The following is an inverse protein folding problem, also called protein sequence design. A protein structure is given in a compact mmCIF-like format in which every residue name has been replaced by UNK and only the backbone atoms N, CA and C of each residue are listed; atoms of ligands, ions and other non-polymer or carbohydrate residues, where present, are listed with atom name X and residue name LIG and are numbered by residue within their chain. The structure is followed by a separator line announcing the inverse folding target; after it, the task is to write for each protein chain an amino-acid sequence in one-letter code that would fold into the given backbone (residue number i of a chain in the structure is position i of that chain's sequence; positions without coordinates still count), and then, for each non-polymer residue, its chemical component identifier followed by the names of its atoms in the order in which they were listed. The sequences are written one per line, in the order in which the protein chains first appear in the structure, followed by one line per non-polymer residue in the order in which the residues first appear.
data_IF_641531204843
#
_entry.id   IF_641531204843
#
_cell.length_a   1.000
_cell.length_b   1.000
_cell.length_c   1.000
_cell.angle_alpha   90.00
_cell.angle_beta   90.00
_cell.angle_gamma   90.00
#
_symmetry.space_group_name_H-M   'P 1'
#
loop_
_entity.id
_entity.type
_entity.pdbx_description
1 polymer ?
#
# COMPACT_ATOMS: atom_id res chain seq x y z
N UNK A 1 11.52 -12.77 -16.31
CA UNK A 1 11.29 -11.85 -15.29
C UNK A 1 13.00 -11.84 -14.88
N UNK A 2 13.62 -11.02 -14.85
CA UNK A 2 14.67 -10.97 -14.34
C UNK A 2 14.88 -10.01 -13.13
N UNK A 3 14.79 -10.23 -11.93
CA UNK A 3 14.90 -9.30 -10.57
C UNK A 3 16.47 -9.03 -10.04
N UNK A 4 16.84 -8.15 -10.63
CA UNK A 4 17.87 -7.47 -10.00
C UNK A 4 18.03 -6.68 -8.83
N UNK A 5 17.68 -8.27 -7.64
CA UNK A 5 17.43 -7.24 -6.33
C UNK A 5 18.88 -7.00 -5.77
N UNK A 6 19.58 -5.97 -5.59
CA UNK A 6 20.29 -5.16 -5.72
C UNK A 6 20.76 -5.97 -3.94
N UNK A 7 21.58 -6.69 -3.11
CA UNK A 7 21.86 -7.28 -2.08
C UNK A 7 22.31 -6.64 -1.11
N UNK A 8 22.88 -5.34 -0.90
CA UNK A 8 23.42 -4.53 -0.12
C UNK A 8 22.50 -3.97 0.77
N UNK A 9 20.89 -3.83 0.86
CA UNK A 9 20.39 -3.21 2.05
C UNK A 9 18.95 -4.12 2.77
N UNK A 10 19.00 -5.24 2.55
CA UNK A 10 18.10 -6.06 3.18
C UNK A 10 18.21 -6.99 4.28
N UNK A 11 19.55 -7.27 4.61
CA UNK A 11 20.00 -8.34 5.99
C UNK A 11 20.85 -7.17 6.76
N UNK A 12 20.26 -6.63 7.89
CA UNK A 12 21.18 -6.75 9.06
C UNK A 12 19.87 -7.04 9.89
N UNK A 13 20.10 -8.68 10.26
CA UNK A 13 19.35 -9.47 11.52
C UNK A 13 20.28 -9.12 12.62
N UNK A 14 19.79 -7.90 13.32
CA UNK A 14 20.14 -7.83 14.77
C UNK A 14 19.16 -7.31 15.74
N UNK A 15 18.77 -7.74 16.55
CA UNK A 15 18.08 -7.31 17.46
C UNK A 15 16.33 -6.33 17.44
N UNK A 16 15.68 -7.15 18.27
CA UNK A 16 14.62 -6.75 19.10
C UNK A 16 13.16 -6.12 17.90
N UNK A 17 12.28 -6.38 17.49
CA UNK A 17 11.08 -6.24 17.58
C UNK A 17 11.19 -6.22 15.54
N UNK A 18 11.17 -7.38 15.05
CA UNK A 18 10.77 -7.14 13.26
C UNK A 18 9.31 -6.59 13.44
N UNK A 19 9.17 -5.22 12.72
CA UNK A 19 8.52 -4.38 12.03
C UNK A 19 8.80 -5.06 10.62
N UNK A 20 7.36 -5.44 10.15
CA UNK A 20 7.20 -5.51 8.41
C UNK A 20 7.92 -4.70 7.82
N UNK A 21 8.83 -5.37 6.67
CA UNK A 21 8.69 -3.72 5.40
C UNK A 21 7.55 -3.54 4.69
N UNK A 22 7.15 -2.30 4.73
CA UNK A 22 6.04 -1.51 3.77
C UNK A 22 6.53 -1.74 2.00
N UNK A 23 6.23 -2.25 1.50
CA UNK A 23 6.71 -1.61 -0.14
C UNK A 23 5.25 -1.22 -0.54
N UNK A 24 5.47 -0.53 -1.47
CA UNK A 24 4.64 0.65 -1.82
C UNK A 24 4.94 -0.25 -3.24
N UNK A 25 3.58 -0.28 -4.41
CA UNK A 25 3.79 -0.48 -5.65
C UNK A 25 3.08 0.82 -6.89
N UNK A 26 3.89 1.72 -6.84
CA UNK A 26 3.10 2.64 -7.28
C UNK A 26 3.87 3.22 -8.58
N UNK A 27 2.46 3.74 -9.51
CA UNK A 27 2.86 4.36 -10.52
C UNK A 27 1.16 5.34 -11.12
N UNK A 28 1.57 6.25 -11.32
CA UNK A 28 0.13 7.24 -11.73
C UNK A 28 -0.40 7.10 -12.99
N UNK A 29 0.50 5.77 -13.80
CA UNK A 29 0.10 5.88 -15.05
C UNK A 29 -1.10 4.10 -15.14
N UNK A 30 -2.29 4.16 -15.28
CA UNK A 30 -2.69 2.97 -15.69
C UNK A 30 -2.05 1.90 -16.34
N UNK A 31 -2.59 0.53 -16.30
CA UNK A 31 -1.90 -0.75 -17.28
C UNK A 31 -0.58 -0.97 -17.26
N UNK A 32 0.63 -0.82 -16.20
CA UNK A 32 1.56 -0.86 -16.17
C UNK A 32 1.86 -1.86 -15.05
N UNK A 33 1.00 -2.86 -14.84
CA UNK A 33 0.95 -4.00 -14.06
C UNK A 33 1.53 -3.98 -12.77
N UNK A 34 1.11 -3.32 -12.61
CA UNK A 34 0.82 -2.69 -11.15
C UNK A 34 0.32 -3.96 -10.08
N UNK A 35 -0.84 -4.42 -10.39
CA UNK A 35 -1.08 -5.66 -9.64
C UNK A 35 -0.48 -6.50 -9.84
N UNK A 36 -0.49 -7.08 -10.85
CA UNK A 36 -0.11 -8.07 -11.21
C UNK A 36 1.77 -8.35 -11.01
N UNK A 37 2.38 -7.08 -10.81
CA UNK A 37 3.41 -7.16 -10.13
C UNK A 37 3.41 -7.24 -8.90
N UNK A 38 2.66 -7.23 -8.01
CA UNK A 38 2.20 -7.26 -6.44
C UNK A 38 2.00 -8.57 -5.96
N UNK A 39 0.86 -8.94 -6.98
CA UNK A 39 0.84 -10.55 -6.91
C UNK A 39 1.77 -11.22 -7.32
N UNK A 40 2.51 -11.37 -8.20
CA UNK A 40 4.00 -12.29 -8.47
C UNK A 40 5.12 -11.71 -7.66
N UNK A 41 4.71 -10.61 -6.72
CA UNK A 41 6.09 -10.55 -5.82
C UNK A 41 5.71 -10.96 -4.25
N UNK A 42 4.43 -10.92 -3.95
CA UNK A 42 3.82 -11.22 -3.07
C UNK A 42 3.51 -12.80 -2.70
N UNK A 43 3.68 -13.42 -4.06
CA UNK A 43 3.49 -14.90 -3.92
C UNK A 43 5.05 -15.48 -3.98
N UNK A 44 5.87 -15.07 -4.65
CA UNK A 44 7.18 -15.65 -4.41
C UNK A 44 8.35 -15.26 -3.48
N UNK A 45 7.84 -14.00 -2.46
CA UNK A 45 8.39 -14.15 -1.27
C UNK A 45 7.79 -15.05 -0.36
N UNK A 46 6.52 -15.76 -0.25
CA UNK A 46 5.88 -16.26 0.66
C UNK A 46 6.43 -17.76 0.18
N UNK A 47 6.43 -18.34 -1.21
CA UNK A 47 7.41 -19.37 -1.99
C UNK A 47 8.79 -19.04 -1.04
N UNK A 48 9.55 -18.35 -0.92
CA UNK A 48 10.47 -18.25 -0.54
C UNK A 48 10.37 -18.09 1.37
N UNK A 49 9.78 -18.37 1.72
CA UNK A 49 9.48 -18.56 3.75
C UNK A 49 9.15 -17.70 4.10
N UNK A 50 8.95 -16.44 3.76
CA UNK A 50 8.43 -15.07 3.93
C UNK A 50 6.85 -14.62 3.97
N UNK A 51 6.52 -14.42 5.32
CA UNK A 51 5.48 -14.23 5.46
C UNK A 51 5.00 -12.74 5.07
N UNK A 52 3.96 -12.64 4.16
CA UNK A 52 4.17 -11.79 3.19
C UNK A 52 2.53 -11.95 3.09
N UNK A 53 1.86 -9.89 3.90
CA UNK A 53 0.93 -9.75 3.09
C UNK A 53 0.54 -9.09 2.31
N UNK A 54 -0.51 -8.91 1.35
CA UNK A 54 -0.63 -8.02 0.28
C UNK A 54 -1.91 -7.20 0.56
N UNK A 55 -1.73 -6.05 0.34
CA UNK A 55 -2.89 -4.98 0.49
C UNK A 55 -3.21 -4.52 -0.39
N UNK A 56 -4.80 -4.30 -0.82
CA UNK A 56 -4.86 -3.94 -2.26
C UNK A 56 -6.39 -2.38 -2.12
N UNK A 57 -4.88 -1.48 -1.96
CA UNK A 57 -5.33 0.26 -2.04
C UNK A 57 -6.05 0.52 -2.88
N UNK A 58 -5.88 0.25 -4.50
CA UNK A 58 -7.00 0.52 -5.22
C UNK A 58 -8.13 0.14 -5.04
N UNK A 59 -9.65 1.21 -5.57
CA UNK A 59 -10.71 0.73 -5.66
C UNK A 59 -11.41 0.26 -6.67
N UNK A 60 -10.67 0.13 -7.35
CA UNK A 60 -10.99 -0.80 -8.61
C UNK A 60 -10.55 -2.20 -8.20
N UNK A 61 -10.08 -2.81 -7.07
CA UNK A 61 -9.89 -3.95 -6.38
C UNK A 61 -9.40 -4.89 -7.02
N UNK A 62 -8.64 -4.62 -8.02
CA UNK A 62 -7.76 -5.60 -9.10
C UNK A 62 -7.35 -6.95 -8.83
N UNK A 63 -6.26 -6.35 -7.50
CA UNK A 63 -5.63 -7.30 -6.60
C UNK A 63 -6.51 -8.35 -6.29
N UNK A 64 -7.42 -7.83 -5.22
CA UNK A 64 -8.71 -8.89 -4.68
C UNK A 64 -9.65 -10.16 -5.71
N UNK A 65 -9.34 -8.90 -7.08
CA UNK A 65 -10.08 -10.20 -8.23
C UNK A 65 -9.67 -11.50 -8.56
N UNK A 66 -7.76 -10.51 -8.88
CA UNK A 66 -7.02 -11.55 -9.06
C UNK A 66 -6.67 -12.89 -8.24
N UNK A 67 -6.29 -12.55 -6.75
CA UNK A 67 -6.58 -13.19 -5.55
C UNK A 67 -7.39 -14.29 -5.04
N UNK A 68 -8.55 -13.76 -6.02
CA UNK A 68 -9.92 -14.60 -4.78
C UNK A 68 -10.14 -15.55 -6.52
N UNK A 69 -9.55 -15.22 -7.45
CA UNK A 69 -9.91 -15.88 -8.47
C UNK A 69 -10.98 -15.90 -9.04
N UNK A 70 -11.78 -14.20 -9.30
CA UNK A 70 -12.86 -14.51 -9.38
C UNK A 70 -13.65 -14.01 -10.63
N UNK A 71 -12.95 -14.63 -11.96
CA UNK A 71 -13.54 -15.30 -13.05
C UNK A 71 -14.85 -16.16 -13.21
N UNK A 72 -14.92 -16.69 -11.99
CA UNK A 72 -16.63 -17.10 -11.76
C UNK A 72 -17.43 -16.29 -11.02
N UNK A 73 -18.43 -15.64 -11.91
CA UNK A 73 -19.70 -15.46 -11.78
C UNK A 73 -20.12 -15.56 -10.12
N UNK A 74 -20.18 -14.75 -9.31
CA UNK A 74 -20.58 -14.49 -7.88
C UNK A 74 -19.26 -14.90 -6.76
N UNK A 75 -17.98 -15.46 -7.20
CA UNK A 75 -17.22 -15.55 -5.44
C UNK A 75 -17.26 -14.31 -4.92
N UNK A 76 -16.90 -13.09 -5.96
CA UNK A 76 -16.32 -11.83 -5.52
C UNK A 76 -17.83 -11.71 -4.75
N UNK A 77 -18.90 -11.02 -4.61
CA UNK A 77 -20.24 -11.40 -4.00
C UNK A 77 -20.28 -12.09 -2.98
N UNK A 78 -19.73 -13.40 -2.92
CA UNK A 78 -20.29 -14.52 -2.08
C UNK A 78 -19.24 -13.79 -1.11
N UNK A 79 -17.74 -13.58 -1.23
CA UNK A 79 -16.34 -13.25 -0.38
C UNK A 79 -17.54 -11.78 0.32
N UNK A 80 -17.63 -11.24 -0.52
CA UNK A 80 -18.10 -9.91 0.43
C UNK A 80 -19.13 -9.81 0.85
N UNK A 81 -20.08 -10.84 0.98
CA UNK A 81 -21.26 -11.05 1.33
C UNK A 81 -21.03 -11.77 2.99
N UNK A 82 -19.98 -12.51 3.01
CA UNK A 82 -19.89 -13.95 3.90
C UNK A 82 -19.03 -12.80 4.63
N UNK A 83 -17.85 -12.37 4.57
CA UNK A 83 -16.70 -11.94 5.45
C UNK A 83 -16.80 -9.73 5.18
N UNK A 84 -16.81 -9.64 6.53
CA UNK A 84 -16.60 -8.15 6.33
C UNK A 84 -15.19 -7.33 6.59
N UNK A 85 -14.18 -8.39 6.16
CA UNK A 85 -12.59 -7.63 6.29
C UNK A 85 -12.30 -7.29 5.03
N UNK A 86 -12.20 -5.90 5.10
CA UNK A 86 -11.48 -5.58 3.90
C UNK A 86 -10.89 -3.65 4.90
N UNK A 87 -9.70 -3.79 3.70
CA UNK A 87 -9.23 -1.98 3.72
C UNK A 87 -10.44 -0.70 3.84
N UNK A 88 -11.40 -0.91 3.78
CA UNK A 88 -12.43 0.09 4.18
C UNK A 88 -12.85 -0.42 5.70
N UNK A 89 -13.45 -1.41 6.24
CA UNK A 89 -13.58 -1.94 7.19
C UNK A 89 -12.96 -1.68 8.57
N UNK A 90 -11.64 -2.04 7.99
CA UNK A 90 -10.76 -1.97 8.87
C UNK A 90 -10.14 -0.65 9.20
N UNK A 91 -9.84 0.60 8.29
CA UNK A 91 -10.01 2.03 8.67
C UNK A 91 -11.26 2.78 8.95
N UNK A 92 -12.44 1.93 9.15
CA UNK A 92 -13.35 3.05 9.58
C UNK A 92 -13.34 3.65 10.81
N UNK A 93 -12.82 2.60 11.53
CA UNK A 93 -12.52 3.16 12.98
C UNK A 93 -11.99 5.09 13.24
N UNK A 94 -11.08 5.12 12.40
CA UNK A 94 -10.21 6.13 11.91
C UNK A 94 -11.02 7.20 10.68
N UNK A 95 -11.19 6.53 10.05
CA UNK A 95 -11.84 8.20 9.29
C UNK A 95 -13.11 7.96 9.11
N UNK A 96 -14.47 7.07 9.72
CA UNK A 96 -15.87 7.59 9.84
C UNK A 96 -15.07 7.94 11.26
N UNK A 97 -14.87 8.53 12.15
CA UNK A 97 -14.33 8.94 13.32
C UNK A 97 -15.49 7.87 14.36
N UNK A 98 -15.48 6.74 14.07
CA UNK A 98 -15.81 5.80 15.33
C UNK A 98 -15.38 5.57 16.37
N UNK A 99 -16.46 5.35 17.53
CA UNK A 99 -16.16 5.45 18.90
C UNK A 99 -15.02 4.19 19.43
N UNK A 100 -14.53 3.79 18.67
CA UNK A 100 -13.49 2.61 18.93
C UNK A 100 -12.39 2.91 18.05
N UNK A 101 -11.05 2.21 18.94
CA UNK A 101 -9.80 1.97 18.82
C UNK A 101 -9.54 1.20 17.43
N UNK A 102 -8.42 1.48 16.44
CA UNK A 102 -7.85 0.47 15.60
C UNK A 102 -7.90 -0.97 16.05
N UNK A 103 -8.08 -1.68 15.61
CA UNK A 103 -7.51 -3.30 16.07
C UNK A 103 -6.77 -4.08 14.60
N UNK A 104 -6.19 -5.38 15.11
CA UNK A 104 -5.42 -6.21 13.84
C UNK A 104 -6.20 -6.56 13.18
N UNK A 105 -6.52 -6.27 11.82
CA UNK A 105 -7.45 -6.84 10.96
C UNK A 105 -7.15 -8.23 10.87
N UNK A 106 -8.33 -8.47 10.51
CA UNK A 106 -8.40 -10.31 9.44
C UNK A 106 -8.22 -10.42 8.20
N UNK A 107 -6.79 -11.38 7.83
CA UNK A 107 -6.68 -11.35 6.16
C UNK A 107 -7.23 -12.58 5.49
N UNK A 108 -7.29 -12.45 4.42
CA UNK A 108 -7.57 -13.86 3.54
C UNK A 108 -6.40 -14.79 3.27
N UNK A 109 -6.21 -15.98 3.85
CA UNK A 109 -5.32 -16.77 4.15
C UNK A 109 -5.12 -17.85 2.65
N UNK A 110 -4.02 -18.10 2.51
CA UNK A 110 -4.26 -18.58 0.69
C UNK A 110 -3.80 -20.38 1.40
N UNK A 111 -4.95 -21.22 1.24
CA UNK A 111 -4.98 -22.99 1.07
C UNK A 111 -3.54 -22.92 0.87
N UNK A 112 -3.41 -22.87 -0.35
CA UNK A 112 -1.71 -23.46 -1.06
C UNK A 112 -0.64 -23.06 -0.64
N UNK A 113 -0.71 -21.50 0.34
CA UNK A 113 0.32 -21.04 0.98
C UNK A 113 0.01 -20.50 1.91
N UNK A 114 0.33 -20.91 3.31
CA UNK A 114 0.51 -20.57 3.95
C UNK A 114 1.09 -19.08 5.17
N UNK A 115 1.94 -18.58 4.07
CA UNK A 115 2.79 -17.82 4.34
C UNK A 115 2.52 -16.54 3.55
N UNK A 116 1.57 -16.86 3.09
CA UNK A 116 0.57 -15.11 1.80
C UNK A 116 -0.49 -15.45 2.54
N UNK A 117 -0.74 -13.81 2.64
CA UNK A 117 -2.16 -13.43 3.32
C UNK A 117 -2.87 -12.23 2.40
N UNK A 118 -4.06 -11.80 2.05
CA UNK A 118 -4.68 -10.36 1.49
C UNK A 118 -5.47 -10.11 2.36
N UNK A 119 -5.29 -8.57 2.29
CA UNK A 119 -6.70 -7.77 3.03
C UNK A 119 -7.22 -7.31 1.71
N UNK A 120 -8.08 -7.37 1.52
CA UNK A 120 -8.65 -7.43 0.20
C UNK A 120 -9.25 -5.45 0.32
N UNK A 121 -9.23 -5.19 -0.91
CA UNK A 121 -9.64 -3.82 -1.31
C UNK A 121 -11.34 -3.70 -1.33
N UNK A 122 -11.86 -2.60 -1.46
CA UNK A 122 -13.30 -2.05 -0.95
C UNK A 122 -13.29 -1.06 -2.29
N UNK A 123 -14.39 -1.24 -3.08
CA UNK A 123 -14.68 -0.11 -4.09
C UNK A 123 -14.96 1.25 -2.94
N UNK A 124 -15.68 1.28 -2.30
CA UNK A 124 -15.99 2.34 -1.70
C UNK A 124 -14.78 3.09 -0.80
N UNK A 125 -13.48 2.61 -0.62
CA UNK A 125 -12.19 3.14 0.31
C UNK A 125 -12.12 4.87 -0.74
N UNK A 126 -12.57 4.61 -1.96
CA UNK A 126 -12.43 6.17 -2.88
C UNK A 126 -13.41 6.78 -1.54
N UNK A 127 -14.02 6.86 -1.17
CA UNK A 127 -14.73 7.46 -0.37
C UNK A 127 -13.58 8.69 0.67
N UNK A 128 -12.88 8.16 1.38
CA UNK A 128 -11.47 8.09 1.94
C UNK A 128 -10.54 9.54 1.38
N UNK A 129 -10.48 9.29 0.58
CA UNK A 129 -9.98 10.67 -0.44
C UNK A 129 -10.19 11.74 -0.07
N UNK A 130 -11.46 12.36 0.12
CA UNK A 130 -12.18 13.38 0.94
C UNK A 130 -11.22 13.71 2.33
N UNK A 131 -11.45 12.47 3.12
CA UNK A 131 -10.83 12.70 4.78
C UNK A 131 -9.42 13.09 4.50
N UNK A 132 -8.58 12.28 3.91
CA UNK A 132 -7.61 12.85 3.53
C UNK A 132 -6.72 13.95 3.21
N UNK A 133 -7.72 14.71 1.63
CA UNK A 133 -7.64 16.21 1.67
C UNK A 133 -7.78 16.74 2.57
N UNK A 134 -8.88 16.69 3.84
CA UNK A 134 -9.11 17.61 4.81
C UNK A 134 -8.23 17.32 5.40
N UNK A 135 -7.69 16.09 5.73
CA UNK A 135 -6.84 16.15 6.96
C UNK A 135 -5.08 16.86 6.51
N UNK A 136 -5.04 16.90 4.89
CA UNK A 136 -3.87 17.28 4.59
C UNK A 136 -3.54 19.29 4.66
N UNK A 137 -5.04 19.75 4.36
CA UNK A 137 -5.09 20.67 4.32
C UNK A 137 -5.62 21.77 5.21
N UNK A 138 -5.92 20.84 6.15
CA UNK A 138 -6.66 21.51 7.19
C UNK A 138 -5.79 21.70 8.69
N UNK A 139 -4.34 22.18 8.43
CA UNK A 139 -3.27 21.96 9.68
C UNK A 139 -3.14 22.12 10.99
N UNK A 140 -4.60 22.65 11.55
CA UNK A 140 -4.84 24.01 12.62
C UNK A 140 -5.48 23.66 13.38
N UNK A 141 -6.75 23.18 13.26
CA UNK A 141 -8.57 23.26 13.54
C UNK A 141 -9.05 22.28 13.95
N UNK A 142 -8.71 20.51 13.76
CA UNK A 142 -9.49 19.25 13.23
C UNK A 142 -8.78 18.54 13.82
N UNK A 143 -8.76 18.37 15.42
CA UNK A 143 -8.46 17.04 16.34
C UNK A 143 -9.04 16.38 15.86
N UNK A 144 -9.83 15.93 15.63
CA UNK A 144 -11.12 14.98 15.13
C UNK A 144 -9.59 14.02 14.26
N UNK A 145 -9.33 14.94 12.89
CA UNK A 145 -8.43 14.17 11.71
C UNK A 145 -6.99 13.95 12.43
N UNK A 146 -6.34 14.27 13.29
CA UNK A 146 -5.00 14.02 14.03
C UNK A 146 -4.56 12.32 14.12
N UNK A 147 -5.53 11.55 13.92
CA UNK A 147 -5.33 9.98 13.89
C UNK A 147 -5.14 9.65 11.98
N UNK A 148 -5.58 10.36 11.40
CA UNK A 148 -6.13 9.94 10.26
C UNK A 148 -4.41 9.33 9.55
N UNK A 149 -3.60 10.48 9.25
CA UNK A 149 -2.22 10.04 8.21
C UNK A 149 -1.57 9.29 8.51
N UNK A 150 -1.74 8.86 10.60
CA UNK A 150 -1.03 7.41 10.73
C UNK A 150 -1.72 6.27 11.11
N UNK A 151 -3.17 6.11 10.18
CA UNK A 151 -3.89 4.98 10.73
C UNK A 151 -3.49 3.91 9.69
N UNK A 152 -3.06 3.81 8.49
CA UNK A 152 -2.74 2.56 7.87
C UNK A 152 -1.67 2.21 8.19
N UNK A 153 -0.88 2.95 8.87
CA UNK A 153 0.29 2.32 8.74
C UNK A 153 0.59 1.66 10.56
N UNK A 154 -0.56 2.09 11.14
CA UNK A 154 -0.72 1.75 12.44
C UNK A 154 -1.54 0.08 12.34
N UNK A 155 -2.26 0.48 11.07
CA UNK A 155 -3.23 -1.00 11.01
C UNK A 155 -2.40 -1.44 10.47
N UNK A 156 -1.23 -1.76 9.63
CA UNK A 156 -0.32 -2.67 9.18
C UNK A 156 0.37 -3.10 10.35
N UNK A 157 1.03 -2.24 11.39
CA UNK A 157 1.53 -2.49 12.25
C UNK A 157 1.25 -3.56 13.51
N UNK A 158 0.05 -3.14 13.72
CA UNK A 158 -0.70 -4.44 14.28
C UNK A 158 -1.30 -5.92 13.69
N UNK A 159 -1.31 -5.42 12.36
CA UNK A 159 -1.62 -6.71 11.65
C UNK A 159 -0.45 -7.48 11.35
N UNK A 160 0.79 -6.81 11.15
CA UNK A 160 2.35 -7.48 11.13
C UNK A 160 2.32 -8.27 12.32
N UNK A 161 2.37 -7.44 13.29
CA UNK A 161 2.74 -8.46 14.85
C UNK A 161 1.37 -9.48 14.91
N UNK A 162 0.08 -9.46 14.70
CA UNK A 162 -0.67 -10.40 14.56
C UNK A 162 -0.16 -12.11 14.32
N UNK A 163 0.00 -11.50 12.53
CA UNK A 163 0.41 -12.32 11.56
C UNK A 163 2.08 -13.19 11.55
N UNK A 164 3.07 -12.24 12.36
CA UNK A 164 4.22 -12.45 12.19
C UNK A 164 4.83 -11.94 10.91
N UNK A 165 4.34 -11.05 9.93
CA UNK A 165 4.30 -11.02 9.17
C UNK A 165 6.18 -10.25 8.85
N UNK A 166 6.63 -10.48 7.28
CA UNK A 166 8.13 -9.93 7.28
C UNK A 166 7.84 -8.61 6.12
N UNK A 167 7.22 -9.00 5.14
CA UNK A 167 6.79 -7.76 4.25
C UNK A 167 5.11 -7.64 4.25
N UNK A 168 5.26 -6.12 3.85
CA UNK A 168 3.95 -5.98 3.27
C UNK A 168 3.92 -5.41 2.06
N UNK A 169 2.90 -5.78 1.16
CA UNK A 169 3.10 -5.01 -0.48
C UNK A 169 1.79 -4.27 -0.75
N UNK A 170 1.34 -2.95 -0.60
CA UNK A 170 0.89 -2.10 -1.05
C UNK A 170 0.06 -1.75 -3.12
N UNK A 171 -0.87 -2.41 -2.91
CA UNK A 171 -1.29 -2.19 -4.79
C UNK A 171 -1.62 -0.85 -4.84
N UNK A 172 -1.35 0.34 -5.11
CA UNK A 172 -1.68 1.68 -5.29
C UNK A 172 -2.51 1.96 -6.47
N UNK A 173 -3.73 2.31 -6.91
CA UNK A 173 -4.24 2.78 -7.96
C UNK A 173 -3.53 4.02 -8.84
N UNK A 174 -3.66 3.96 -10.09
CA UNK A 174 -2.83 5.25 -10.74
C UNK A 174 -3.70 6.62 -10.72
N UNK A 175 -3.37 7.24 -9.56
CA UNK A 175 -3.80 8.41 -9.56
C UNK A 175 -2.81 9.24 -8.13
N UNK A 176 -2.81 10.53 -9.10
CA UNK A 176 -2.02 11.61 -8.02
C UNK A 176 -3.25 11.97 -7.11
N UNK A 177 -3.59 11.24 -5.92
CA UNK A 177 -4.47 11.74 -4.73
C UNK A 177 -3.84 11.89 -2.90
N UNK A 178 -4.69 12.36 -2.26
CA UNK A 178 -3.99 12.57 -0.85
C UNK A 178 -4.08 11.46 -0.72
N UNK A 179 -4.47 10.07 -0.92
CA UNK A 179 -4.80 8.83 -0.36
C UNK A 179 -3.61 8.05 -1.07
N UNK A 180 -3.11 8.64 -2.26
CA UNK A 180 -2.04 7.83 -2.84
C UNK A 180 -0.71 8.37 -1.85
N UNK A 181 -0.99 9.48 -1.68
CA UNK A 181 0.26 10.40 -1.42
C UNK A 181 0.76 9.81 0.30
N UNK A 182 -0.54 10.11 1.11
CA UNK A 182 -0.42 9.24 2.88
C UNK A 182 -0.12 8.14 2.40
N UNK A 183 -0.33 6.89 1.52
CA UNK A 183 -0.31 5.61 1.93
C UNK A 183 1.37 5.61 1.01
N UNK A 184 2.19 6.26 0.42
CA UNK A 184 3.37 6.15 -0.44
C UNK A 184 4.20 6.57 0.81
N UNK A 185 3.85 7.99 1.43
CA UNK A 185 4.60 8.38 2.65
C UNK A 185 4.48 7.49 4.07
N UNK A 186 3.85 6.45 4.12
CA UNK A 186 3.47 5.73 4.81
C UNK A 186 4.44 4.53 5.22
N UNK A 187 4.83 4.42 3.92
CA UNK A 187 5.75 3.02 3.35
C UNK A 187 7.02 3.52 3.58
N UNK A 188 7.96 2.01 3.47
CA UNK A 188 9.26 2.24 4.10
C UNK A 188 9.86 2.18 2.68
N UNK A 189 9.17 1.67 1.60
CA UNK A 189 9.80 1.71 -0.07
C UNK A 189 9.04 1.63 -0.45
N UNK A 190 9.63 1.72 -2.06
CA UNK A 190 8.51 1.82 -3.13
C UNK A 190 9.50 1.73 -4.19
N UNK A 191 8.56 0.98 -5.32
CA UNK A 191 8.77 0.13 -6.82
C UNK A 191 7.90 1.21 -7.87
N UNK A 192 8.11 1.36 -8.61
CA UNK A 192 8.03 2.11 -9.87
C UNK A 192 7.60 0.47 -11.15
N UNK A 193 6.95 0.11 -11.10
CA UNK A 193 6.57 -0.60 -12.74
C UNK A 193 6.21 0.12 -13.49
N UNK A 194 6.74 -0.65 -14.89
CA UNK A 194 6.67 0.83 -15.55
C UNK A 194 6.67 0.45 -17.01
N UNK A 195 6.45 0.30 -17.93
CA UNK A 195 6.24 0.33 -19.96
C UNK A 195 7.20 1.09 -20.34
N UNK A 196 8.02 0.21 -21.64
CA UNK A 196 8.39 1.01 -22.66
C UNK A 196 7.97 1.93 -23.21
N UNK A 197 7.04 2.67 -23.02
CA UNK A 197 6.80 3.53 -23.94
C UNK A 197 6.63 5.08 -23.67
N UNK A 198 6.15 6.21 -24.05
CA UNK A 198 5.95 7.41 -24.42
C UNK A 198 5.41 8.00 -22.91
N UNK A 199 4.33 6.91 -22.96
CA UNK A 199 3.60 7.83 -21.49
C UNK A 199 3.56 7.38 -19.80
N UNK A 200 4.55 6.25 -19.98
CA UNK A 200 4.70 5.63 -18.78
C UNK A 200 6.23 6.99 -18.79
N UNK A 201 7.13 7.11 -19.56
CA UNK A 201 7.93 8.41 -19.73
C UNK A 201 7.49 9.71 -19.21
N UNK A 202 6.23 9.91 -19.46
CA UNK A 202 5.64 11.14 -18.89
C UNK A 202 5.15 11.15 -17.43
N UNK A 203 4.67 9.84 -17.37
CA UNK A 203 4.07 9.59 -16.18
C UNK A 203 5.66 9.78 -15.02
N UNK A 204 6.36 9.00 -15.19
CA UNK A 204 7.89 9.24 -14.20
C UNK A 204 7.99 10.60 -13.93
N UNK A 205 8.04 11.49 -15.12
CA UNK A 205 8.46 13.10 -14.85
C UNK A 205 7.54 13.67 -13.96
N UNK A 206 5.97 13.41 -14.04
CA UNK A 206 4.96 14.38 -13.44
C UNK A 206 5.28 13.41 -11.67
N UNK A 207 5.98 11.93 -11.57
CA UNK A 207 5.96 11.69 -10.33
C UNK A 207 7.36 12.71 -9.97
N UNK A 208 8.51 12.80 -10.14
CA UNK A 208 9.54 13.13 -9.89
C UNK A 208 8.81 14.68 -9.61
N UNK A 209 8.34 15.83 -10.47
CA UNK A 209 7.71 16.75 -9.67
C UNK A 209 6.69 16.63 -8.37
N UNK A 210 6.35 15.80 -8.70
CA UNK A 210 4.92 15.83 -7.05
C UNK A 210 5.41 14.84 -5.88
N UNK A 211 6.35 14.36 -5.87
CA UNK A 211 6.87 13.31 -5.06
C UNK A 211 7.77 14.06 -3.81
N UNK A 212 8.18 15.38 -4.55
CA UNK A 212 9.24 16.23 -3.67
C UNK A 212 7.74 17.09 -2.52
N UNK A 213 6.78 17.45 -3.38
CA UNK A 213 5.50 17.99 -3.10
C UNK A 213 5.40 17.23 -1.50
N UNK A 214 4.87 15.81 -1.60
CA UNK A 214 4.20 15.01 -0.90
C UNK A 214 4.81 14.96 0.39
N UNK A 215 6.28 14.75 -0.04
CA UNK A 215 7.61 14.73 1.07
C UNK A 215 7.07 15.96 1.93
N UNK A 216 7.02 17.24 1.03
CA UNK A 216 7.45 18.20 2.15
C UNK A 216 5.61 18.90 3.10
N UNK A 217 4.53 18.09 2.33
CA UNK A 217 3.43 18.61 2.60
C UNK A 217 3.47 17.16 3.90
N UNK A 218 3.49 16.62 3.95
CA UNK A 218 3.88 15.23 4.63
C UNK A 218 4.57 15.37 6.38
N UNK A 219 5.92 16.00 5.71
CA UNK A 219 6.67 16.67 6.74
C UNK A 219 6.29 17.69 7.26
N UNK A 220 5.52 18.78 6.88
CA UNK A 220 4.52 20.00 7.90
C UNK A 220 3.76 19.36 8.18
N UNK A 221 2.93 18.32 7.68
CA UNK A 221 1.85 18.00 8.70
C UNK A 221 2.40 17.08 10.46
N UNK A 222 3.14 16.22 9.86
CA UNK A 222 4.35 15.54 11.07
C UNK A 222 5.02 16.61 12.17
N UNK A 223 5.18 18.18 12.16
CA UNK A 223 5.87 18.91 12.69
C UNK A 223 4.53 19.80 13.05
N UNK A 224 3.46 19.66 12.99
CA UNK A 224 1.93 20.32 13.11
C UNK A 224 2.07 19.98 14.55
N UNK A 225 1.66 20.68 15.62
CA UNK A 225 1.29 20.51 17.24
C UNK A 225 0.27 19.30 17.02
N UNK A 226 -1.04 19.41 16.13
CA UNK A 226 -2.32 18.63 16.24
C UNK A 226 -1.31 16.79 16.08
N UNK A 227 -0.69 16.91 15.07
CA UNK A 227 -0.19 15.28 14.87
C UNK A 227 0.65 15.17 15.53
N UNK A 228 1.49 16.07 16.46
CA UNK A 228 2.30 15.30 17.01
C UNK A 228 2.13 14.37 18.55
N UNK A 229 0.40 15.14 18.66
CA UNK A 229 -0.43 14.52 19.68
C UNK A 229 -1.35 13.89 18.99
N UNK A 230 -1.48 13.25 18.34
CA UNK A 230 -1.89 11.67 17.51
C UNK A 230 -1.34 10.33 18.37
N UNK A 231 -2.03 9.62 18.10
CA UNK A 231 -2.30 8.55 18.66
C UNK A 231 -1.59 7.47 18.15
N UNK A 232 -2.17 7.43 17.00
CA UNK A 232 -1.37 6.82 15.74
C UNK A 232 -0.54 7.60 14.47
N UNK A 233 1.08 7.19 14.94
CA UNK A 233 2.21 8.00 14.26
C UNK A 233 2.34 7.77 13.30
N UNK A 234 2.68 9.40 12.55
CA UNK A 234 3.19 8.87 10.78
C UNK A 234 4.13 8.67 11.19
N UNK A 235 4.61 8.21 9.72
CA UNK A 235 6.61 7.63 9.34
C UNK A 235 7.07 8.64 9.32
N UNK A 236 8.18 8.48 10.42
CA UNK A 236 9.56 9.21 10.42
C UNK A 236 10.42 9.32 9.25
N UNK A 237 10.39 8.32 8.47
CA UNK A 237 11.19 8.75 7.34
C UNK A 237 10.31 8.62 6.16
N UNK A 238 10.91 9.27 4.65
CA UNK A 238 10.86 9.88 3.61
C UNK A 238 11.13 7.88 3.06
N UNK A 239 10.11 7.44 2.22
CA UNK A 239 10.06 5.89 1.39
C UNK A 239 11.26 6.24 0.43
N UNK A 240 12.00 5.24 1.10
CA UNK A 240 13.12 4.64 -0.11
C UNK A 240 12.87 4.50 -1.44
N UNK A 241 13.19 5.04 -2.65
CA UNK A 241 13.29 4.24 -4.07
C UNK A 241 14.15 3.21 -4.11
N UNK A 242 13.52 1.38 -4.57
CA UNK A 242 13.81 0.50 -4.65
C UNK A 242 13.96 0.08 -6.07
N UNK A 243 13.73 0.86 -6.94
CA UNK A 243 13.87 1.20 -8.75
C UNK A 243 12.76 0.63 -9.83
N UNK A 244 13.06 0.87 -10.37
CA UNK A 244 11.83 0.31 -11.88
C UNK A 244 11.97 -1.10 -12.07
N UNK A 245 10.22 -1.78 -12.52
CA UNK A 245 10.19 -3.05 -12.86
C UNK A 245 9.80 -2.65 -13.85
N UNK A 246 10.63 -3.35 -15.22
CA UNK A 246 10.31 -3.26 -16.64
C UNK A 246 9.28 -3.96 -17.11
N UNK A 247 8.40 -3.78 -17.50
CA UNK A 247 7.26 -4.57 -18.19
C UNK A 247 7.18 -4.75 -19.66
N UNK A 248 6.77 -5.72 -19.98
CA UNK A 248 6.53 -6.00 -21.88
C UNK A 248 8.02 -5.44 -22.71
N UNK A 249 8.43 -6.27 -22.01
CA UNK A 249 10.43 -6.10 -22.69
C UNK A 249 10.57 -6.73 -24.30
N UNK A 250 10.02 -6.11 -24.96
CA UNK A 250 10.24 -6.77 -26.73
C UNK A 250 11.57 -6.78 -27.05
N UNK A 251 12.34 -7.52 -26.94
CA UNK A 251 13.03 -8.29 -27.24
C UNK A 251 13.20 -8.01 -28.94
N UNK A 252 13.97 -6.88 -29.53
CA UNK A 252 14.42 -6.51 -30.70
C UNK A 252 15.18 -7.90 -31.86
N UNK A 253 15.19 -8.93 -31.40
CA UNK A 253 16.25 -9.63 -31.93
C UNK A 253 15.36 -10.39 -32.75
N UNK A 254 14.11 -10.13 -33.25
CA UNK A 254 13.59 -10.59 -34.52
C UNK A 254 12.95 -9.35 -35.53
N UNK A 255 13.68 -9.15 -36.01
CA UNK A 255 13.40 -8.22 -37.19
C UNK A 255 14.72 -8.27 -38.07
#
# INVERSE_FOLDING_TARGET
MRILIYNKYIFTLGGNHFMAKIIALFNNKGGVSKTTTTFHLGWKLAELGYKTLMIDTDPQCNLTGLCLNADKENKLTQFYEANNYNIKSALSPVLNNEMRPLEATTCYEFEHNENLFLLPGHIEFSEYDATYNIAENMTGSLVVLQNVPGALRQLITMTSEKYHLDFVLLDMSPSISATNANILMGSDFFIIPCAPDYFCYMAIESLIKVFPKWCSTYDNLRKAEVFKNAIYKMNDTVPKFLGTIQQRYLSLIHI
#
